data_IF_615234190043
#
_entry.id   IF_615234190043
#
_cell.length_a   1.000
_cell.length_b   1.000
_cell.length_c   1.000
_cell.angle_alpha   90.00
_cell.angle_beta   90.00
_cell.angle_gamma   90.00
#
_symmetry.space_group_name_H-M   'P 1'
#
loop_
_entity.id
_entity.type
_entity.pdbx_description
1 polymer ?
#
# COMPACT_ATOMS: atom_id res chain seq x y z
N UNK A 1 12.71 2.32 -3.07
CA UNK A 1 12.42 2.24 -4.24
C UNK A 1 11.30 1.79 -4.97
N UNK A 2 10.85 0.67 -4.05
CA UNK A 2 9.67 -0.08 -4.19
C UNK A 2 8.11 1.39 -4.15
N UNK A 3 8.61 1.98 -3.19
CA UNK A 3 7.43 2.69 -2.58
C UNK A 3 7.27 3.97 -4.19
N UNK A 4 8.29 4.51 -4.49
CA UNK A 4 8.52 5.51 -5.98
C UNK A 4 7.95 4.29 -7.03
N UNK A 5 8.23 3.31 -7.21
CA UNK A 5 7.91 2.47 -8.05
C UNK A 5 6.26 2.13 -8.30
N UNK A 6 5.59 1.84 -6.73
CA UNK A 6 4.40 1.75 -6.81
C UNK A 6 4.01 3.26 -6.85
N UNK A 7 4.75 4.38 -6.46
CA UNK A 7 3.59 5.70 -6.72
C UNK A 7 3.16 5.86 -8.26
N UNK A 8 4.71 5.77 -8.98
CA UNK A 8 5.25 5.71 -10.35
C UNK A 8 3.48 4.76 -10.93
N UNK A 9 3.57 3.35 -10.72
CA UNK A 9 2.77 3.05 -11.38
C UNK A 9 0.65 3.24 -11.30
N UNK A 10 0.94 4.01 -10.18
CA UNK A 10 -0.53 4.45 -9.18
C UNK A 10 -0.57 6.20 -10.15
N UNK A 11 0.51 6.76 -10.68
CA UNK A 11 0.17 7.79 -11.39
C UNK A 11 -0.44 7.64 -12.50
N UNK A 12 0.59 6.46 -13.02
CA UNK A 12 0.32 5.93 -14.88
C UNK A 12 -1.23 5.66 -14.71
N UNK A 13 -1.75 5.23 -14.14
CA UNK A 13 -3.02 4.26 -13.90
C UNK A 13 -3.85 5.52 -14.10
N UNK A 14 -3.35 6.94 -13.53
CA UNK A 14 -4.56 8.08 -13.40
C UNK A 14 -4.08 9.03 -14.47
N UNK A 15 -3.03 8.89 -15.24
CA UNK A 15 -2.97 9.33 -16.94
C UNK A 15 -3.72 9.01 -17.85
N UNK A 16 -3.29 9.44 -19.15
CA UNK A 16 -3.88 9.15 -20.16
C UNK A 16 -3.05 8.33 -21.37
N UNK A 17 -1.38 8.27 -20.72
CA UNK A 17 -0.87 8.13 -22.00
C UNK A 17 0.45 6.92 -22.17
N UNK A 18 -0.32 5.47 -21.43
CA UNK A 18 0.84 5.12 -21.33
C UNK A 18 0.20 3.55 -20.93
N UNK A 19 -0.86 2.94 -21.46
CA UNK A 19 -1.96 2.16 -21.23
C UNK A 19 -0.94 0.73 -21.22
N UNK A 20 -0.13 0.13 -22.07
CA UNK A 20 0.14 -1.03 -22.43
C UNK A 20 1.65 -1.47 -21.39
N UNK A 21 2.27 -0.30 -21.23
CA UNK A 21 3.45 -0.49 -20.14
C UNK A 21 2.70 -0.73 -18.54
N UNK A 22 1.57 0.48 -18.31
CA UNK A 22 0.92 0.23 -17.04
C UNK A 22 0.20 -1.21 -16.89
N UNK A 23 -0.65 -1.76 -17.91
CA UNK A 23 -1.43 -3.12 -17.18
C UNK A 23 -0.04 -4.28 -17.21
N UNK A 24 1.04 -4.41 -17.84
CA UNK A 24 2.18 -5.50 -17.87
C UNK A 24 2.72 -5.02 -16.30
N UNK A 25 3.16 -3.66 -15.93
CA UNK A 25 3.26 -3.46 -14.64
C UNK A 25 2.56 -4.33 -13.60
N UNK A 26 0.78 -3.67 -13.33
CA UNK A 26 0.28 -4.02 -12.63
C UNK A 26 0.00 -5.30 -12.79
N UNK A 27 0.08 -5.94 -13.88
CA UNK A 27 -0.09 -7.98 -13.79
C UNK A 27 1.22 -8.51 -12.70
N UNK A 28 2.79 -7.52 -13.10
CA UNK A 28 3.72 -8.44 -12.68
C UNK A 28 3.76 -8.33 -11.22
N UNK A 29 2.90 -6.60 -10.73
CA UNK A 29 2.72 -6.25 -9.69
C UNK A 29 1.78 -7.40 -8.33
N UNK A 30 0.99 -7.97 -9.11
CA UNK A 30 -0.52 -9.03 -9.07
C UNK A 30 0.11 -10.27 -9.02
N UNK A 31 0.94 -10.78 -9.52
CA UNK A 31 1.83 -11.85 -9.50
C UNK A 31 1.42 -12.36 -7.85
N UNK A 32 1.29 -13.46 -7.70
CA UNK A 32 0.87 -13.43 -5.57
C UNK A 32 2.62 -13.52 -4.90
N UNK A 33 3.69 -13.40 -5.54
CA UNK A 33 4.85 -13.76 -5.04
C UNK A 33 5.12 -12.13 -5.07
N UNK A 34 5.06 -11.56 -6.16
CA UNK A 34 5.81 -9.93 -6.46
C UNK A 34 4.22 -8.97 -4.87
N UNK A 35 3.39 -9.96 -5.06
CA UNK A 35 2.61 -8.49 -4.26
C UNK A 35 2.90 -8.60 -2.80
N UNK A 36 3.28 -10.02 -2.02
CA UNK A 36 3.95 -10.29 -0.62
C UNK A 36 4.94 -9.61 -0.85
N UNK A 37 5.77 -9.87 -1.72
CA UNK A 37 7.47 -9.09 -1.46
C UNK A 37 7.24 -7.44 -1.57
N UNK A 38 6.18 -7.04 -2.53
CA UNK A 38 6.11 -5.55 -2.11
C UNK A 38 5.51 -5.38 -1.12
N UNK A 39 4.53 -6.01 -0.33
CA UNK A 39 3.53 -5.80 0.48
C UNK A 39 4.50 -5.56 1.79
N UNK A 40 5.54 -6.95 2.17
CA UNK A 40 6.70 -6.82 3.03
C UNK A 40 7.73 -5.87 2.96
N UNK A 41 8.13 -5.31 1.76
CA UNK A 41 8.87 -4.01 1.53
C UNK A 41 8.29 -2.92 2.27
N UNK A 42 7.32 -2.33 1.69
CA UNK A 42 6.54 -1.56 2.39
C UNK A 42 6.13 -1.43 3.66
N UNK A 43 5.49 -2.52 4.18
CA UNK A 43 5.37 -2.64 5.46
C UNK A 43 6.64 -2.71 6.57
N UNK A 44 8.06 -3.70 6.15
CA UNK A 44 9.60 -3.48 6.93
C UNK A 44 10.09 -1.68 6.65
N UNK A 45 9.75 -0.65 5.81
CA UNK A 45 10.77 0.08 5.05
C UNK A 45 11.12 1.16 5.91
N UNK A 46 12.27 1.03 6.59
CA UNK A 46 12.95 1.58 7.85
C UNK A 46 12.11 1.25 9.08
N UNK A 47 12.68 0.54 10.11
CA UNK A 47 13.02 0.41 11.36
C UNK A 47 12.42 1.48 11.72
N UNK A 48 13.46 2.03 11.54
CA UNK A 48 14.03 3.44 11.97
C UNK A 48 12.85 4.86 11.90
N UNK A 49 12.11 4.65 10.94
CA UNK A 49 10.83 5.82 11.02
C UNK A 49 9.73 4.65 10.76
N UNK A 50 9.21 5.17 12.41
CA UNK A 50 7.66 4.30 12.52
C UNK A 50 6.59 4.82 12.48
N UNK A 51 6.85 5.34 11.00
CA UNK A 51 5.47 6.25 10.47
C UNK A 51 4.35 5.53 9.84
N UNK A 52 3.40 4.70 11.11
CA UNK A 52 2.12 3.69 10.04
C UNK A 52 1.96 4.42 9.79
N UNK A 53 1.30 6.08 9.36
CA UNK A 53 0.74 6.80 8.37
C UNK A 53 1.58 6.55 7.03
N UNK A 54 2.60 6.38 6.86
CA UNK A 54 3.20 6.21 5.53
C UNK A 54 3.11 4.59 5.05
N UNK A 55 2.68 3.72 6.16
CA UNK A 55 2.77 2.22 6.02
C UNK A 55 1.48 2.19 5.26
N UNK A 56 0.27 2.94 5.98
CA UNK A 56 -1.37 2.90 5.87
C UNK A 56 -1.38 3.56 4.12
N UNK A 57 -0.34 4.64 4.21
CA UNK A 57 -0.49 5.23 2.40
C UNK A 57 -0.34 4.36 1.51
N UNK A 58 0.66 3.62 1.79
CA UNK A 58 1.31 2.88 0.39
C UNK A 58 0.83 1.30 0.72
N UNK A 59 0.19 1.12 1.47
CA UNK A 59 -0.18 -0.40 1.55
C UNK A 59 -2.29 -0.10 0.67
N UNK A 60 -2.59 1.02 1.33
CA UNK A 60 -3.97 2.10 0.34
C UNK A 60 -3.48 1.82 -1.23
N UNK A 61 -2.69 2.83 -1.42
CA UNK A 61 -2.07 3.36 -2.80
C UNK A 61 -1.87 1.80 -3.64
N UNK A 62 -1.52 0.93 -2.68
CA UNK A 62 -0.66 -0.85 -4.16
C UNK A 62 -2.43 -1.73 -3.97
N UNK A 63 -3.17 -1.34 -2.80
CA UNK A 63 -4.40 -1.95 -3.13
C UNK A 63 -5.14 -1.09 -4.28
N UNK A 64 -5.58 0.14 -4.37
CA UNK A 64 -5.72 0.57 -5.32
C UNK A 64 -5.83 0.10 -6.48
N UNK A 65 -4.55 -0.36 -7.26
CA UNK A 65 -3.76 -0.60 -8.52
C UNK A 65 -5.11 -2.11 -8.83
N UNK A 66 -5.39 -2.32 -8.24
CA UNK A 66 -6.38 -3.52 -8.44
C UNK A 66 -6.84 -4.36 -7.32
N UNK A 67 -8.03 -3.71 -6.53
CA UNK A 67 -9.18 -3.62 -5.13
C UNK A 67 -9.77 -4.91 -5.22
N UNK A 68 -9.84 -5.99 -6.12
CA UNK A 68 -10.43 -7.09 -6.27
C UNK A 68 -10.12 -8.28 -6.72
N UNK A 69 -8.99 -8.15 -7.17
CA UNK A 69 -7.49 -9.13 -6.92
C UNK A 69 -7.59 -10.04 -5.82
N UNK A 70 -7.64 -11.72 -6.58
CA UNK A 70 -7.66 -12.99 -5.48
C UNK A 70 -6.29 -12.39 -4.79
N UNK A 71 -5.36 -12.42 -5.79
CA UNK A 71 -4.01 -12.53 -4.63
C UNK A 71 -3.55 -11.70 -3.52
N UNK A 72 -4.69 -10.95 -3.23
CA UNK A 72 -4.79 -10.35 -1.69
C UNK A 72 -5.24 -11.22 -0.63
N UNK A 73 -5.58 -12.06 -1.26
CA UNK A 73 -6.02 -13.57 0.03
C UNK A 73 -4.81 -14.12 0.27
N UNK A 74 -4.11 -14.33 -0.27
CA UNK A 74 -2.88 -15.38 -0.72
C UNK A 74 -1.63 -13.61 0.21
N UNK A 75 -1.69 -13.02 -0.51
CA UNK A 75 -0.41 -11.97 0.09
C UNK A 75 -1.16 -11.99 1.84
N UNK A 76 -2.22 -11.57 2.03
CA UNK A 76 -2.65 -11.61 3.44
C UNK A 76 -2.62 -12.82 4.47
N UNK A 77 -3.01 -13.56 3.77
CA UNK A 77 -2.30 -15.44 4.61
C UNK A 77 -0.73 -15.34 4.77
N UNK A 78 0.13 -14.89 3.53
CA UNK A 78 1.60 -14.94 3.48
C UNK A 78 2.16 -14.12 4.35
N UNK A 79 1.58 -12.92 4.69
CA UNK A 79 1.75 -12.25 6.24
C UNK A 79 1.65 -12.26 7.26
N UNK A 80 0.42 -12.88 7.46
CA UNK A 80 0.48 -13.77 9.16
C UNK A 80 1.35 -14.73 9.23
N UNK A 81 2.11 -15.62 8.26
CA UNK A 81 2.70 -16.81 8.51
C UNK A 81 4.26 -16.26 8.64
N UNK A 82 4.19 -15.02 8.22
CA UNK A 82 5.98 -14.57 8.01
C UNK A 82 5.88 -13.87 9.09
N UNK A 83 4.97 -13.10 10.04
CA UNK A 83 4.93 -13.08 11.41
C UNK A 83 4.68 -13.70 12.72
N UNK A 84 3.38 -14.77 12.51
CA UNK A 84 4.00 -16.00 13.14
C UNK A 84 4.90 -16.62 13.06
N UNK A 85 5.87 -17.24 12.15
CA UNK A 85 7.08 -17.65 12.19
C UNK A 85 8.17 -17.19 13.06
N UNK A 86 8.93 -18.07 12.91
CA UNK A 86 10.55 -16.79 12.97
C UNK A 86 10.45 -16.07 11.61
N UNK A 87 9.90 -16.32 10.68
CA UNK A 87 10.44 -15.20 9.00
C UNK A 87 10.95 -15.97 8.34
N UNK A 88 11.94 -17.02 8.53
CA UNK A 88 12.79 -17.73 8.22
C UNK A 88 14.02 -17.31 7.90
N UNK A 89 14.09 -17.12 6.63
CA UNK A 89 15.57 -15.72 5.75
C UNK A 89 15.50 -14.66 5.76
N UNK A 90 13.55 -14.14 5.89
CA UNK A 90 13.42 -12.79 5.68
C UNK A 90 13.99 -11.77 6.60
N UNK A 91 14.26 -12.19 7.83
CA UNK A 91 14.44 -11.46 9.04
C UNK A 91 15.96 -11.45 9.16
N UNK A 92 16.10 -12.59 9.43
CA UNK A 92 17.57 -12.96 9.46
C UNK A 92 18.54 -12.57 8.15
N UNK A 93 18.37 -12.51 6.87
CA UNK A 93 19.46 -11.92 5.68
C UNK A 93 18.95 -10.51 5.47
N UNK A 94 18.28 -9.81 6.37
CA UNK A 94 18.16 -8.01 6.49
C UNK A 94 19.13 -7.96 7.06
N UNK A 95 19.52 -6.75 6.04
CA UNK A 95 20.50 -6.21 6.71
C UNK A 95 20.91 -4.67 6.46
N UNK A 96 21.34 -3.83 8.07
CA UNK A 96 20.49 -2.79 7.62
C UNK A 96 22.19 -1.67 8.12
N UNK A 97 22.22 -0.57 7.55
CA UNK A 97 23.43 0.23 7.72
C UNK A 97 23.72 0.50 9.25
N UNK A 98 25.26 -0.19 9.59
CA UNK A 98 25.41 0.12 11.14
C UNK A 98 25.22 1.31 11.92
N UNK A 99 25.69 2.62 11.03
CA UNK A 99 25.48 4.06 11.72
C UNK A 99 24.94 4.19 10.12
N UNK A 100 24.32 5.98 10.75
CA UNK A 100 24.27 6.53 9.10
C UNK A 100 24.96 7.33 8.14
N UNK A 101 24.70 6.56 7.11
CA UNK A 101 25.91 6.65 5.88
C UNK A 101 27.34 5.99 6.06
N UNK A 102 27.01 4.47 7.01
CA UNK A 102 28.17 3.90 6.67
C UNK A 102 28.09 3.25 5.63
N UNK A 103 28.97 2.53 5.20
CA UNK A 103 29.07 1.18 4.15
C UNK A 103 29.07 -0.05 4.81
N UNK A 104 29.26 -0.46 5.88
CA UNK A 104 28.81 -1.33 6.79
C UNK A 104 27.54 -1.29 6.73
N UNK A 105 27.46 -3.22 6.71
CA UNK A 105 25.87 -3.46 7.30
C UNK A 105 26.08 -4.55 8.56
N UNK A 106 25.26 -4.56 9.10
CA UNK A 106 24.92 -5.53 9.78
C UNK A 106 23.79 -6.28 10.09
N UNK A 107 23.13 -7.66 10.65
CA UNK A 107 22.00 -8.05 10.43
C UNK A 107 21.28 -7.07 11.16
N UNK A 108 19.74 -7.33 11.27
CA UNK A 108 18.92 -7.10 12.18
C UNK A 108 19.07 -7.43 13.47
N UNK A 109 18.74 -6.77 14.61
CA UNK A 109 19.03 -6.98 16.02
C UNK A 109 17.46 -8.03 16.71
N UNK A 110 17.01 -8.62 17.34
CA UNK A 110 15.81 -9.01 17.62
C UNK A 110 15.17 -7.62 18.30
N UNK A 111 15.30 -6.79 18.59
CA UNK A 111 14.37 -5.73 18.99
C UNK A 111 14.12 -4.94 17.48
N UNK A 112 15.02 -5.13 16.28
CA UNK A 112 14.17 -4.06 14.87
C UNK A 112 13.59 -5.59 14.58
N UNK A 113 13.96 -6.42 14.36
CA UNK A 113 12.91 -7.66 13.68
C UNK A 113 11.13 -7.68 14.67
N UNK A 114 11.40 -6.80 15.94
CA UNK A 114 9.67 -6.85 16.63
C UNK A 114 9.06 -5.76 15.74
N UNK A 115 10.18 -4.80 15.75
CA UNK A 115 9.62 -3.76 14.98
C UNK A 115 8.98 -4.12 13.43
N UNK A 116 10.12 -4.74 12.88
CA UNK A 116 9.11 -5.14 11.66
C UNK A 116 8.08 -5.85 11.39
N UNK A 117 8.01 -6.34 12.54
CA UNK A 117 6.95 -7.78 12.25
C UNK A 117 5.55 -6.80 13.01
N UNK A 118 5.70 -5.70 13.81
CA UNK A 118 4.70 -4.74 14.38
C UNK A 118 4.45 -4.43 13.48
N UNK A 119 5.10 -3.39 12.13
CA UNK A 119 4.71 -2.95 10.79
C UNK A 119 3.97 -3.81 10.10
N UNK A 120 4.43 -4.77 10.21
CA UNK A 120 3.62 -6.11 9.06
C UNK A 120 1.96 -6.27 9.76
N UNK A 121 2.29 -6.38 11.28
CA UNK A 121 1.11 -6.70 11.79
C UNK A 121 0.02 -5.43 11.16
N UNK A 122 0.93 -4.40 11.34
CA UNK A 122 -0.28 -2.77 11.12
C UNK A 122 -0.59 -3.27 9.77
N UNK A 123 0.43 -3.65 8.83
CA UNK A 123 -0.30 -3.58 7.21
C UNK A 123 -1.55 -4.60 7.08
N UNK A 124 -1.45 -5.93 7.57
CA UNK A 124 -2.35 -6.49 7.78
C UNK A 124 -3.95 -5.85 8.42
N UNK A 125 -3.63 -5.24 9.55
CA UNK A 125 -4.96 -4.84 9.89
C UNK A 125 -5.17 -3.70 8.61
N UNK A 126 -4.35 -2.90 8.06
CA UNK A 126 -4.99 -1.83 7.22
C UNK A 126 -5.93 -2.53 6.33
N UNK A 127 -5.38 -4.24 5.58
CA UNK A 127 -5.98 -5.26 4.85
C UNK A 127 -7.16 -5.50 5.19
N UNK A 128 -6.76 -5.98 6.44
CA UNK A 128 -8.48 -6.31 6.80
C UNK A 128 -9.39 -5.75 7.29
N UNK A 129 -9.29 -3.98 7.47
CA UNK A 129 -9.78 -3.15 7.57
C UNK A 129 -10.55 -2.87 6.04
N UNK A 130 -9.54 -3.19 4.82
CA UNK A 130 -9.79 -2.32 3.68
C UNK A 130 -10.81 -3.57 3.15
N UNK A 131 -10.99 -4.92 3.26
CA UNK A 131 -11.52 -6.04 2.78
C UNK A 131 -12.97 -6.01 3.74
N UNK A 132 -12.90 -6.61 4.95
CA UNK A 132 -13.72 -6.76 5.42
C UNK A 132 -14.26 -5.93 6.12
N UNK A 133 -13.65 -4.44 6.80
CA UNK A 133 -14.36 -3.33 7.13
C UNK A 133 -15.87 -3.02 6.24
N UNK A 134 -16.14 -3.50 5.17
CA UNK A 134 -16.98 -3.27 3.98
C UNK A 134 -18.51 -3.18 4.06
N UNK A 135 -18.72 -3.83 5.49
CA UNK A 135 -20.29 -4.23 5.72
C UNK A 135 -20.87 -2.36 5.96
N UNK A 136 -20.00 -1.70 6.21
CA UNK A 136 -20.79 -0.18 6.26
C UNK A 136 -20.04 1.24 5.74
N UNK A 137 -18.56 0.60 5.36
CA UNK A 137 -18.67 2.03 4.68
C UNK A 137 -17.19 2.14 3.66
N UNK A 138 -17.29 0.53 2.82
CA UNK A 138 -16.73 0.35 1.57
C UNK A 138 -17.38 1.35 0.42
N UNK A 139 -18.93 1.95 0.35
CA UNK A 139 -19.30 2.42 -0.57
C UNK A 139 -18.66 4.13 -0.45
N UNK A 140 -18.91 4.76 1.01
CA UNK A 140 -18.75 5.73 1.46
C UNK A 140 -17.10 6.48 1.18
N UNK A 141 -16.23 5.44 1.41
CA UNK A 141 -14.65 5.77 1.10
C UNK A 141 -14.54 6.11 0.14
N UNK A 142 -15.10 4.92 -0.68
CA UNK A 142 -15.05 5.01 -2.63
C UNK A 142 -15.38 6.60 -2.92
N UNK A 143 -16.91 6.83 -2.58
CA UNK A 143 -17.35 8.05 -2.89
C UNK A 143 -17.03 9.43 -2.46
N UNK A 144 -16.37 8.90 -1.32
CA UNK A 144 -15.79 10.54 -0.83
C UNK A 144 -14.30 10.78 -1.36
N UNK A 145 -13.54 9.32 -1.72
CA UNK A 145 -12.57 9.88 -2.08
C UNK A 145 -12.03 9.53 -3.77
N UNK A 146 -13.24 9.47 -4.77
CA UNK A 146 -13.38 9.37 -6.29
C UNK A 146 -13.97 11.31 -6.55
N UNK A 147 -14.53 12.34 -5.42
CA UNK A 147 -15.69 13.38 -5.13
C UNK A 147 -14.08 14.17 -4.93
N UNK A 148 -12.97 13.82 -4.32
CA UNK A 148 -11.94 14.49 -4.39
C UNK A 148 -11.00 14.93 -5.60
N UNK A 149 -11.08 13.32 -6.61
CA UNK A 149 -10.30 13.51 -7.89
C UNK A 149 -11.11 13.98 -8.99
N UNK A 150 -12.40 14.19 -9.03
CA UNK A 150 -12.96 14.59 -10.09
C UNK A 150 -13.67 16.11 -9.72
N UNK A 151 -12.90 17.42 -10.01
CA UNK A 151 -12.80 18.24 -9.25
C UNK A 151 -13.98 19.37 -9.38
N UNK A 152 -14.53 19.26 -8.58
CA UNK A 152 -15.89 20.08 -8.92
C UNK A 152 -16.13 21.17 -9.39
N UNK A 153 -17.06 20.79 -10.82
CA UNK A 153 -17.17 21.75 -11.78
C UNK A 153 -18.51 22.53 -10.76
N UNK A 154 -17.89 23.94 -10.73
CA UNK A 154 -19.17 24.78 -10.37
C UNK A 154 -20.41 24.65 -11.24
N UNK A 155 -21.66 24.27 -10.29
CA UNK A 155 -23.09 24.47 -11.42
C UNK A 155 -23.67 25.94 -11.44
N UNK A 156 -23.37 26.25 -12.60
CA UNK A 156 -23.91 27.21 -12.95
C UNK A 156 -25.50 27.62 -13.05
N UNK A 157 -25.51 28.68 -11.93
CA UNK A 157 -27.22 29.26 -11.45
C UNK A 157 -28.11 29.50 -12.84
N UNK A 158 -29.38 28.91 -12.85
CA UNK A 158 -30.00 29.47 -13.72
C UNK A 158 -31.15 30.37 -12.84
N UNK A 159 -31.14 31.67 -13.19
CA UNK A 159 -32.39 32.97 -13.38
C UNK A 159 -33.80 32.49 -13.06
N UNK A 160 -33.79 32.44 -12.03
CA UNK A 160 -35.45 32.76 -11.59
C UNK A 160 -36.16 34.02 -11.67
N UNK A 161 -36.39 34.66 -12.73
CA UNK A 161 -38.05 35.25 -13.11
C UNK A 161 -38.83 35.62 -11.49
N UNK A 162 -39.08 36.79 -10.91
CA UNK A 162 -40.02 36.74 -10.15
C UNK A 162 -40.83 38.15 -10.66
N UNK A 163 -42.35 37.23 -11.40
CA UNK A 163 -43.12 38.49 -11.67
C UNK A 163 -44.36 38.55 -10.43
N UNK A 164 -44.51 39.64 -9.65
CA UNK A 164 -45.75 40.11 -9.12
C UNK A 164 -45.14 41.55 -9.17
#
# INVERSE_FOLDING_TARGET
MVRAYVAEISAMQHGSDGAVDEATHIDYLHNPQNLFTVCSILATHSFRNIDQTAVRRDIIRLVQLRPRDAAWDECRRKLRDLVQGDGGDFFSEQCVPTEPRSFEYRPLRADEIQVEKDNIRYAIHVLDDFFDGGAHTVLGCLDRLLGWCLGRKPEDKPEQDQQV
#
